data_IF_898436877961
#
_entry.id   IF_898436877961
#
_cell.length_a   1.000
_cell.length_b   1.000
_cell.length_c   1.000
_cell.angle_alpha   90.00
_cell.angle_beta   90.00
_cell.angle_gamma   90.00
#
_symmetry.space_group_name_H-M   'P 1'
#
loop_
_entity.id
_entity.type
_entity.pdbx_description
1 polymer ?
#
# COMPACT_ATOMS: atom_id res chain seq x y z
N UNK A 1 75.13 -9.58 -22.27
CA UNK A 1 75.01 -8.17 -23.26
C UNK A 1 73.82 -7.56 -22.59
N UNK A 2 74.18 -6.61 -23.30
CA UNK A 2 73.10 -5.20 -22.43
C UNK A 2 72.06 -4.98 -23.21
N UNK A 3 71.14 -5.17 -23.07
CA UNK A 3 69.89 -4.15 -23.83
C UNK A 3 70.03 -2.77 -24.06
N UNK A 4 70.61 -2.24 -25.26
CA UNK A 4 70.02 -0.90 -25.59
C UNK A 4 68.71 -0.28 -25.40
N UNK A 5 68.75 0.47 -24.74
CA UNK A 5 67.52 1.35 -24.08
C UNK A 5 67.69 2.57 -25.32
N UNK A 6 66.62 2.70 -26.34
CA UNK A 6 66.36 3.63 -27.24
C UNK A 6 65.71 4.62 -26.10
N UNK A 7 66.66 6.11 -25.87
CA UNK A 7 66.07 6.92 -25.45
C UNK A 7 65.12 7.95 -26.79
N UNK A 8 64.02 7.80 -25.77
CA UNK A 8 62.40 8.32 -26.15
C UNK A 8 62.40 9.93 -26.52
N UNK A 9 62.39 10.32 -27.74
CA UNK A 9 62.69 11.80 -28.13
C UNK A 9 61.38 12.63 -27.58
N UNK A 10 61.73 13.61 -26.70
CA UNK A 10 60.73 14.53 -25.99
C UNK A 10 59.32 15.17 -26.04
N UNK A 11 59.70 14.89 -28.21
CA UNK A 11 58.42 15.43 -28.72
C UNK A 11 57.47 13.39 -28.78
N UNK A 12 57.99 12.59 -28.88
CA UNK A 12 57.69 11.42 -28.54
C UNK A 12 56.85 11.15 -27.69
N UNK A 13 57.21 11.46 -26.15
CA UNK A 13 56.91 11.54 -24.91
C UNK A 13 55.69 12.21 -25.01
N UNK A 14 55.61 14.12 -25.49
CA UNK A 14 54.37 14.60 -25.72
C UNK A 14 52.93 14.10 -26.62
N UNK A 15 53.73 13.94 -27.31
CA UNK A 15 52.39 13.09 -27.87
C UNK A 15 51.86 11.84 -27.62
N UNK A 16 52.35 10.99 -26.99
CA UNK A 16 52.22 9.88 -26.12
C UNK A 16 51.33 10.06 -24.69
N UNK A 17 51.51 11.44 -24.36
CA UNK A 17 50.96 12.09 -23.35
C UNK A 17 49.26 12.66 -23.75
N UNK A 18 49.51 13.22 -24.70
CA UNK A 18 48.23 13.79 -25.59
C UNK A 18 47.42 13.07 -25.72
N UNK A 19 47.45 11.33 -26.69
CA UNK A 19 46.79 10.27 -27.07
C UNK A 19 46.56 10.20 -25.69
N UNK A 20 47.08 10.17 -24.49
CA UNK A 20 46.79 9.09 -23.90
C UNK A 20 45.54 10.13 -22.71
N UNK A 21 45.85 11.24 -22.67
CA UNK A 21 44.40 11.94 -22.44
C UNK A 21 43.56 11.92 -22.92
N UNK A 22 43.01 12.10 -24.20
CA UNK A 22 41.84 11.80 -25.44
C UNK A 22 41.55 10.36 -25.14
N UNK A 23 42.06 9.46 -25.04
CA UNK A 23 41.89 8.03 -24.75
C UNK A 23 41.21 8.10 -23.62
N UNK A 24 41.70 8.40 -22.47
CA UNK A 24 41.05 8.57 -20.96
C UNK A 24 39.66 9.67 -21.11
N UNK A 25 39.51 10.52 -21.83
CA UNK A 25 38.49 11.54 -21.73
C UNK A 25 37.30 10.56 -22.83
N UNK A 26 37.60 9.68 -23.42
CA UNK A 26 36.69 9.05 -24.63
C UNK A 26 36.32 8.17 -23.83
N UNK A 27 37.04 7.44 -22.65
CA UNK A 27 36.39 6.01 -21.94
C UNK A 27 35.26 6.50 -20.92
N UNK A 28 35.49 7.66 -20.31
CA UNK A 28 34.74 8.24 -19.03
C UNK A 28 33.51 8.70 -19.77
N UNK A 29 33.68 9.59 -21.00
CA UNK A 29 32.46 9.77 -21.91
C UNK A 29 31.45 8.31 -22.10
N UNK A 30 32.13 7.17 -22.15
CA UNK A 30 31.56 5.80 -23.30
C UNK A 30 31.31 5.24 -21.71
N UNK A 31 31.79 5.26 -20.41
CA UNK A 31 30.85 4.42 -19.09
C UNK A 31 30.11 5.31 -19.02
N UNK A 32 29.34 6.79 -18.92
CA UNK A 32 28.60 7.25 -18.33
C UNK A 32 27.43 7.32 -19.68
N UNK A 33 28.11 7.53 -20.88
CA UNK A 33 26.86 6.34 -21.93
C UNK A 33 26.13 5.60 -21.32
N UNK A 34 27.09 4.47 -20.95
CA UNK A 34 26.60 3.20 -20.70
C UNK A 34 25.52 3.06 -19.44
N UNK A 35 26.26 3.43 -18.43
CA UNK A 35 25.48 3.46 -17.16
C UNK A 35 24.10 4.18 -17.48
N UNK A 36 24.09 5.27 -18.31
CA UNK A 36 22.74 6.24 -18.60
C UNK A 36 21.62 5.43 -19.52
N UNK A 37 22.28 4.36 -20.27
CA UNK A 37 21.44 3.61 -21.06
C UNK A 37 20.79 2.17 -20.15
N UNK A 38 21.21 2.22 -19.24
CA UNK A 38 21.58 0.36 -18.35
C UNK A 38 20.28 1.03 -17.79
N UNK A 39 20.43 2.37 -16.86
CA UNK A 39 19.57 2.86 -16.13
C UNK A 39 18.09 3.33 -16.88
N UNK A 40 18.08 3.98 -18.26
CA UNK A 40 16.90 3.74 -19.14
C UNK A 40 16.16 2.41 -19.45
N UNK A 41 17.03 1.50 -19.31
CA UNK A 41 16.58 0.15 -19.82
C UNK A 41 15.80 -0.41 -18.69
N UNK A 42 16.58 -0.09 -17.10
CA UNK A 42 15.70 -0.93 -16.12
C UNK A 42 14.77 -0.12 -15.74
N UNK A 43 14.24 1.24 -15.90
CA UNK A 43 13.04 1.83 -15.59
C UNK A 43 11.64 1.53 -16.78
N UNK A 44 12.25 1.36 -18.23
CA UNK A 44 11.87 0.94 -19.48
C UNK A 44 10.99 -0.63 -18.69
N UNK A 45 11.69 -1.79 -18.17
CA UNK A 45 11.54 -2.96 -18.16
C UNK A 45 10.41 -2.66 -16.72
N UNK A 46 10.49 -1.74 -15.86
CA UNK A 46 9.64 -1.57 -14.54
C UNK A 46 8.46 -0.97 -14.91
N UNK A 47 7.98 -0.65 -15.89
CA UNK A 47 7.05 0.31 -16.67
C UNK A 47 6.38 -0.34 -17.10
N UNK A 48 6.94 -1.42 -17.98
CA UNK A 48 6.44 -2.36 -19.06
C UNK A 48 5.67 -3.47 -18.01
N UNK A 49 6.44 -3.82 -16.94
CA UNK A 49 6.18 -4.66 -15.96
C UNK A 49 4.86 -4.27 -15.29
N UNK A 50 4.73 -3.04 -14.66
CA UNK A 50 3.73 -2.15 -14.08
C UNK A 50 2.47 -2.23 -15.33
N UNK A 51 2.42 -1.93 -16.41
CA UNK A 51 1.81 -2.02 -17.71
C UNK A 51 1.22 -3.34 -17.68
N UNK A 52 2.11 -4.22 -17.57
CA UNK A 52 1.19 -5.86 -17.78
C UNK A 52 0.49 -6.46 -17.01
N UNK A 53 0.74 -5.70 -15.21
CA UNK A 53 -0.30 -5.71 -13.69
C UNK A 53 -1.13 -5.04 -14.36
N UNK A 54 -1.22 -3.71 -15.04
CA UNK A 54 -2.51 -2.92 -15.00
C UNK A 54 -3.46 -2.94 -15.92
N UNK A 55 -2.76 -3.46 -17.08
CA UNK A 55 -3.45 -3.44 -18.54
C UNK A 55 -4.67 -4.35 -18.63
N UNK A 56 -5.65 -3.48 -19.13
CA UNK A 56 -7.10 -4.29 -18.74
C UNK A 56 -7.11 -5.47 -19.64
N UNK A 57 -7.39 -6.30 -19.08
CA UNK A 57 -7.11 -8.22 -20.14
C UNK A 57 -8.10 -7.82 -20.72
N UNK A 58 -7.68 -7.35 -21.91
CA UNK A 58 -8.85 -8.08 -23.27
C UNK A 58 -8.91 -9.53 -23.21
N UNK A 59 -10.12 -9.57 -23.13
CA UNK A 59 -10.44 -11.59 -22.88
C UNK A 59 -10.38 -11.71 -24.67
N UNK A 60 -9.21 -12.31 -24.59
CA UNK A 60 -9.21 -13.14 -25.81
C UNK A 60 -9.59 -14.57 -25.29
N UNK A 61 -10.20 -15.36 -25.79
CA UNK A 61 -11.03 -16.27 -26.42
C UNK A 61 -10.82 -17.76 -26.18
N UNK A 62 -10.38 -17.86 -25.33
CA UNK A 62 -10.46 -19.19 -25.01
C UNK A 62 -11.19 -20.52 -24.41
N UNK A 63 -11.71 -21.17 -24.98
CA UNK A 63 -12.99 -21.98 -24.94
C UNK A 63 -13.25 -22.36 -23.32
N UNK A 64 -14.61 -22.70 -23.06
CA UNK A 64 -14.92 -22.26 -20.94
C UNK A 64 -14.30 -23.84 -20.55
N UNK A 65 -13.44 -23.76 -19.65
CA UNK A 65 -13.87 -24.74 -18.58
C UNK A 65 -14.03 -23.71 -17.58
N UNK A 66 -15.36 -23.66 -17.18
CA UNK A 66 -16.04 -22.62 -15.51
C UNK A 66 -15.06 -23.85 -14.52
N UNK A 67 -14.21 -22.87 -13.83
CA UNK A 67 -14.71 -23.42 -12.10
C UNK A 67 -15.57 -22.46 -11.49
N UNK A 68 -16.89 -23.04 -11.37
CA UNK A 68 -18.26 -22.26 -10.48
C UNK A 68 -17.27 -22.16 -9.25
N UNK A 69 -16.98 -20.92 -8.81
CA UNK A 69 -17.04 -20.34 -7.43
C UNK A 69 -16.47 -19.06 -7.49
N UNK A 70 -16.98 -17.63 -8.03
CA UNK A 70 -16.39 -16.63 -7.93
C UNK A 70 -15.33 -16.74 -6.43
N UNK A 71 -14.05 -16.94 -6.40
CA UNK A 71 -13.43 -16.64 -5.27
C UNK A 71 -13.37 -15.09 -5.12
N UNK A 72 -14.24 -15.22 -3.78
CA UNK A 72 -14.25 -13.89 -2.50
C UNK A 72 -12.71 -13.54 -2.45
N UNK A 73 -12.15 -12.45 -2.82
CA UNK A 73 -10.78 -12.07 -2.50
C UNK A 73 -11.31 -11.72 -1.06
N UNK A 74 -10.77 -13.07 -0.60
CA UNK A 74 -10.30 -13.10 1.18
C UNK A 74 -8.87 -13.04 1.13
N UNK A 75 -8.26 -11.32 1.37
CA UNK A 75 -7.32 -10.62 1.93
C UNK A 75 -7.00 -12.34 3.22
N UNK A 76 -5.13 -12.62 2.91
CA UNK A 76 -5.25 -13.63 3.99
C UNK A 76 -5.17 -13.24 5.07
N UNK A 77 -5.84 -13.72 6.52
CA UNK A 77 -5.10 -12.64 7.35
C UNK A 77 -4.06 -12.52 7.84
N UNK A 78 -3.41 -11.70 8.09
CA UNK A 78 -2.41 -11.42 8.46
C UNK A 78 -2.06 -12.56 9.76
N UNK A 79 -0.62 -13.08 9.41
CA UNK A 79 -0.06 -14.30 10.22
C UNK A 79 -0.08 -14.22 11.68
N UNK A 80 -0.31 -12.94 12.49
CA UNK A 80 0.17 -12.99 13.22
C UNK A 80 -1.17 -11.92 14.39
N UNK A 81 -2.29 -11.75 14.21
CA UNK A 81 -3.96 -11.08 14.59
C UNK A 81 -3.70 -11.70 16.05
N UNK A 82 -3.06 -10.92 16.78
CA UNK A 82 -3.41 -11.16 18.39
C UNK A 82 -5.00 -11.35 18.68
N UNK A 83 -4.90 -12.79 19.55
CA UNK A 83 -6.37 -12.90 19.40
C UNK A 83 -7.26 -12.21 20.42
N UNK A 84 -7.01 -11.14 20.92
CA UNK A 84 -7.51 -9.76 21.32
C UNK A 84 -7.81 -8.58 20.19
N UNK A 85 -7.14 -8.49 19.31
CA UNK A 85 -7.12 -7.57 18.01
C UNK A 85 -8.22 -8.79 17.03
N UNK A 86 -8.17 -9.56 16.79
CA UNK A 86 -9.00 -11.09 16.52
C UNK A 86 -10.72 -10.20 16.99
N UNK A 87 -10.75 -11.24 18.31
CA UNK A 87 -12.06 -10.71 19.38
C UNK A 87 -12.63 -9.03 19.17
N UNK A 88 -12.54 -8.12 19.20
CA UNK A 88 -12.38 -6.90 19.08
C UNK A 88 -13.46 -6.53 17.81
N UNK A 89 -12.39 -6.78 16.52
CA UNK A 89 -13.24 -6.62 15.63
C UNK A 89 -14.33 -7.77 14.92
N UNK A 90 -14.19 -9.06 15.74
CA UNK A 90 -15.60 -9.61 15.77
C UNK A 90 -16.38 -9.36 16.59
N UNK A 91 -16.19 -8.57 17.29
CA UNK A 91 -17.64 -8.08 18.24
C UNK A 91 -18.10 -6.49 17.78
N UNK A 92 -16.59 -5.78 17.63
CA UNK A 92 -17.22 -4.27 16.54
C UNK A 92 -18.15 -5.28 15.71
N UNK A 93 -18.10 -6.06 14.58
CA UNK A 93 -18.44 -6.64 13.30
C UNK A 93 -19.71 -6.69 13.60
N UNK A 94 -19.80 -7.56 14.62
CA UNK A 94 -21.59 -7.84 15.18
C UNK A 94 -22.83 -6.94 15.81
N UNK A 95 -21.87 -5.85 16.60
CA UNK A 95 -22.32 -4.47 17.02
C UNK A 95 -22.61 -3.87 15.89
N UNK A 96 -21.47 -3.36 14.70
CA UNK A 96 -22.56 -2.73 13.39
C UNK A 96 -23.57 -3.12 12.86
N UNK A 97 -23.35 -4.64 12.75
CA UNK A 97 -24.58 -5.93 12.03
C UNK A 97 -25.32 -5.77 12.35
N UNK A 98 -25.72 -5.70 14.15
CA UNK A 98 -26.53 -5.75 14.65
C UNK A 98 -28.16 -4.83 14.51
N UNK A 99 -29.42 -5.18 14.14
CA UNK A 99 -30.47 -4.62 14.30
C UNK A 99 -31.54 -4.14 15.17
N UNK A 100 -32.45 -3.45 15.56
CA UNK A 100 -33.15 -3.39 16.69
C UNK A 100 -32.10 -3.40 18.30
N UNK A 101 -32.81 -2.32 18.83
CA UNK A 101 -32.41 -1.60 20.04
C UNK A 101 -31.85 -3.25 21.25
N UNK A 102 -32.65 -3.96 21.34
CA UNK A 102 -32.17 -4.85 21.70
C UNK A 102 -31.42 -6.04 21.74
N UNK A 103 -30.45 -6.38 20.27
CA UNK A 103 -29.65 -6.44 19.66
C UNK A 103 -28.63 -5.84 19.80
N UNK A 104 -28.43 -4.55 19.69
CA UNK A 104 -27.82 -3.36 19.61
C UNK A 104 -27.14 -3.41 21.01
N UNK A 105 -28.34 -3.18 21.86
CA UNK A 105 -28.07 -2.86 23.50
C UNK A 105 -27.17 -4.29 23.88
N UNK A 106 -27.29 -5.71 23.47
CA UNK A 106 -27.11 -6.84 23.98
C UNK A 106 -25.16 -6.56 23.40
N UNK A 107 -25.30 -6.68 22.30
CA UNK A 107 -23.72 -6.83 21.40
C UNK A 107 -22.75 -5.44 21.86
N UNK A 108 -23.46 -3.98 22.02
CA UNK A 108 -22.65 -3.20 22.53
C UNK A 108 -21.87 -3.69 24.05
N UNK A 109 -22.73 -4.42 25.35
CA UNK A 109 -22.67 -4.30 26.16
C UNK A 109 -21.65 -5.58 26.29
N UNK A 110 -21.61 -6.47 25.25
CA UNK A 110 -20.82 -7.34 25.04
C UNK A 110 -19.37 -7.19 24.99
N UNK A 111 -19.05 -5.96 23.96
CA UNK A 111 -17.96 -5.62 23.57
C UNK A 111 -16.99 -4.75 24.51
N UNK A 112 -18.04 -3.94 25.76
CA UNK A 112 -17.72 -3.46 26.85
C UNK A 112 -17.18 -4.02 28.38
N UNK A 113 -17.98 -5.47 28.26
CA UNK A 113 -17.90 -6.56 29.34
C UNK A 113 -16.29 -6.91 28.40
N UNK A 114 -16.06 -7.06 27.58
CA UNK A 114 -14.14 -7.46 26.87
C UNK A 114 -13.73 -6.80 27.26
N UNK A 115 -13.85 -5.48 27.76
CA UNK A 115 -12.48 -4.54 28.15
C UNK A 115 -11.98 -3.74 26.81
N UNK A 116 -13.37 -4.14 25.89
CA UNK A 116 -12.51 -2.46 24.77
C UNK A 116 -13.21 -1.08 24.17
N UNK A 117 -12.61 -0.36 23.63
CA UNK A 117 -13.32 0.82 23.79
C UNK A 117 -13.65 0.78 22.38
N UNK A 118 -14.97 1.76 21.54
CA UNK A 118 -15.62 1.68 21.10
C UNK A 118 -14.81 3.09 20.03
N UNK A 119 -14.65 2.66 19.06
CA UNK A 119 -13.92 3.99 17.47
C UNK A 119 -14.56 5.13 17.58
N UNK A 120 -13.79 6.03 17.52
CA UNK A 120 -14.27 7.55 17.67
C UNK A 120 -15.11 7.80 16.54
N UNK A 121 -15.70 6.66 15.52
CA UNK A 121 -16.41 7.15 14.41
C UNK A 121 -17.42 7.21 14.33
N UNK A 122 -18.08 7.50 13.42
CA UNK A 122 -19.94 8.23 13.03
C UNK A 122 -20.61 7.29 13.04
N UNK A 123 -20.19 5.81 12.39
CA UNK A 123 -20.81 5.36 12.50
C UNK A 123 -21.10 4.16 13.68
N UNK A 124 -20.10 4.14 14.44
CA UNK A 124 -20.19 3.25 15.45
C UNK A 124 -21.55 4.41 16.54
N UNK A 125 -21.38 5.57 16.66
CA UNK A 125 -22.19 6.22 17.69
C UNK A 125 -23.06 6.66 16.93
N UNK A 126 -23.75 6.73 15.99
CA UNK A 126 -25.11 6.53 15.50
C UNK A 126 -25.73 5.39 16.03
N UNK A 127 -25.50 3.92 15.81
CA UNK A 127 -25.57 3.04 16.12
C UNK A 127 -26.15 2.52 17.47
N UNK A 128 -24.95 3.25 18.67
CA UNK A 128 -24.91 3.21 19.82
C UNK A 128 -26.42 4.11 19.88
N UNK A 129 -27.14 4.76 19.22
CA UNK A 129 -28.30 5.70 19.25
C UNK A 129 -29.64 4.70 20.03
N UNK A 130 -29.51 3.63 19.52
CA UNK A 130 -30.53 2.14 19.39
C UNK A 130 -30.70 1.59 20.70
N UNK A 131 -29.26 2.14 21.64
CA UNK A 131 -28.81 1.63 23.16
C UNK A 131 -30.17 1.60 23.84
N UNK A 132 -30.31 0.75 25.01
CA UNK A 132 -31.78 1.05 26.27
C UNK A 132 -30.77 2.02 27.34
N UNK A 133 -29.87 1.88 26.98
CA UNK A 133 -29.37 2.79 28.06
C UNK A 133 -29.34 4.18 27.48
N UNK A 134 -30.30 5.58 28.58
CA UNK A 134 -30.15 6.36 27.81
C UNK A 134 -29.03 7.19 28.38
N UNK A 135 -27.88 6.64 29.40
CA UNK A 135 -26.65 7.33 29.63
C UNK A 135 -25.73 7.40 28.52
N UNK A 136 -25.42 5.85 27.65
CA UNK A 136 -24.61 5.81 26.20
C UNK A 136 -25.07 6.75 24.90
N UNK A 137 -26.32 6.30 25.01
CA UNK A 137 -27.58 7.47 23.96
C UNK A 137 -26.71 8.69 24.11
N UNK A 138 -26.39 9.49 25.65
CA UNK A 138 -26.41 11.15 25.73
C UNK A 138 -24.37 11.36 25.74
N UNK A 139 -23.38 10.27 25.75
CA UNK A 139 -22.67 10.08 25.68
C UNK A 139 -22.07 10.37 24.26
N UNK A 140 -22.84 9.23 23.72
CA UNK A 140 -22.88 8.94 21.49
C UNK A 140 -23.39 10.11 21.11
N UNK A 141 -24.21 10.94 21.98
CA UNK A 141 -24.41 12.05 20.96
C UNK A 141 -23.05 13.14 21.47
N UNK A 142 -22.94 12.98 22.63
CA UNK A 142 -21.64 14.15 22.83
C UNK A 142 -20.25 13.88 22.01
N UNK A 143 -20.06 12.76 21.65
CA UNK A 143 -19.05 12.29 20.50
C UNK A 143 -19.42 12.97 19.33
N UNK A 144 -20.89 12.10 18.94
CA UNK A 144 -21.20 13.02 17.83
C UNK A 144 -21.19 14.24 17.50
N UNK A 145 -21.48 15.15 18.50
CA UNK A 145 -21.41 16.59 18.00
C UNK A 145 -19.74 17.33 17.97
N UNK A 146 -18.71 16.39 18.74
CA UNK A 146 -17.26 16.81 18.58
C UNK A 146 -16.70 16.20 17.26
N UNK A 147 -17.42 14.88 16.48
CA UNK A 147 -16.80 14.49 15.58
C UNK A 147 -17.42 15.10 14.43
N UNK A 148 -18.93 15.98 14.10
CA UNK A 148 -19.48 17.25 13.18
C UNK A 148 -18.59 18.18 13.15
N UNK A 149 -18.19 18.97 14.62
CA UNK A 149 -17.05 19.56 14.14
C UNK A 149 -16.06 19.74 14.02
N UNK A 150 -15.39 18.79 13.16
CA UNK A 150 -14.33 18.32 12.15
C UNK A 150 -14.74 17.73 10.91
N UNK A 151 -15.78 16.76 10.98
CA UNK A 151 -16.42 15.86 9.50
C UNK A 151 -17.68 16.25 9.08
N UNK A 152 -18.02 15.65 7.72
CA UNK A 152 -19.08 16.27 7.48
C UNK A 152 -19.91 14.95 8.29
N UNK A 153 -21.20 14.83 7.97
CA UNK A 153 -22.15 13.39 8.02
C UNK A 153 -21.91 12.65 6.83
N UNK A 154 -21.69 11.69 7.23
CA UNK A 154 -21.64 10.57 5.84
C UNK A 154 -22.96 9.97 5.88
N UNK A 155 -23.15 9.88 4.29
CA UNK A 155 -24.47 10.08 4.17
C UNK A 155 -24.85 8.17 3.39
N UNK A 156 -25.67 7.37 3.65
CA UNK A 156 -25.81 6.36 3.59
C UNK A 156 -26.84 6.25 2.15
N UNK A 157 -26.35 5.97 1.08
CA UNK A 157 -27.90 5.98 -0.01
C UNK A 157 -29.21 5.43 0.69
N UNK A 158 -30.23 5.65 0.06
CA UNK A 158 -31.61 5.59 -0.02
C UNK A 158 -31.37 4.13 -1.03
N UNK A 159 -31.70 3.33 -0.77
CA UNK A 159 -32.25 1.54 -1.73
C UNK A 159 -33.44 1.46 -1.32
#
# INVERSE_FOLDING_TARGET
MQGERKKKSWREIDQMRDGSVQRRNNRDRDHEREATASANATAKQHRSALEALFSPKVVEEEKPVLPKTAARIVLPPAPDADPKHAERRRLLGKFLTATGSASISKAANAFLAAGFDFPEDQETHVQMLEHADEGRVRESIAKLASIFAGELPKRRPII
#
